data_IF_339998699368
#
_entry.id   IF_339998699368
#
_cell.length_a   1.000
_cell.length_b   1.000
_cell.length_c   1.000
_cell.angle_alpha   90.00
_cell.angle_beta   90.00
_cell.angle_gamma   90.00
#
_symmetry.space_group_name_H-M   'P 1'
#
loop_
_entity.id
_entity.type
_entity.pdbx_description
1 polymer ?
#
# COMPACT_ATOMS: atom_id res chain seq x y z
N UNK A 1 22.25 8.27 -14.48
CA UNK A 1 21.30 8.85 -13.37
C UNK A 1 21.27 7.71 -12.06
N UNK A 2 21.49 7.89 -11.21
CA UNK A 2 21.86 7.27 -9.62
C UNK A 2 19.95 7.31 -9.07
N UNK A 3 19.93 6.07 -9.94
CA UNK A 3 18.33 5.83 -8.70
C UNK A 3 19.09 5.34 -7.76
N UNK A 4 18.34 5.48 -6.20
CA UNK A 4 18.18 5.08 -4.90
C UNK A 4 16.76 4.84 -4.64
N UNK A 5 16.41 3.48 -4.56
CA UNK A 5 14.90 3.04 -4.36
C UNK A 5 14.93 3.56 -2.46
N UNK A 6 13.67 3.41 -2.03
CA UNK A 6 13.40 3.74 -0.79
C UNK A 6 12.60 2.50 -0.13
N UNK A 7 13.17 2.07 0.77
CA UNK A 7 12.44 1.09 1.51
C UNK A 7 11.21 1.09 1.71
N UNK A 8 9.69 0.11 0.75
CA UNK A 8 9.11 -0.43 1.09
C UNK A 8 8.21 0.45 1.91
N UNK A 9 8.34 0.22 3.35
CA UNK A 9 7.84 0.85 4.85
C UNK A 9 7.75 2.28 4.27
N UNK A 10 9.09 3.03 3.94
CA UNK A 10 8.97 4.44 3.64
C UNK A 10 8.42 4.70 2.68
N UNK A 11 8.14 4.05 1.53
CA UNK A 11 7.33 4.09 0.21
C UNK A 11 6.24 4.69 1.13
N UNK A 12 5.64 3.28 1.50
CA UNK A 12 3.87 3.64 1.61
C UNK A 12 3.73 4.27 3.07
N UNK A 13 4.87 4.74 3.76
CA UNK A 13 4.93 5.85 4.58
C UNK A 13 4.45 7.03 3.59
N UNK A 14 5.12 7.57 2.73
CA UNK A 14 5.04 7.94 1.85
C UNK A 14 3.80 8.61 0.55
N UNK A 15 3.14 7.59 0.63
CA UNK A 15 1.51 7.31 0.16
C UNK A 15 0.94 7.22 0.87
N UNK A 16 0.66 6.98 1.97
CA UNK A 16 -0.38 7.07 3.22
C UNK A 16 -0.11 7.48 4.32
N UNK A 17 1.01 7.84 5.07
CA UNK A 17 1.88 8.39 6.29
C UNK A 17 1.72 9.67 6.03
N UNK A 18 0.90 10.68 6.63
CA UNK A 18 1.15 11.93 7.45
C UNK A 18 0.95 11.90 9.15
N UNK A 19 2.34 11.75 9.17
CA UNK A 19 2.68 11.67 10.88
C UNK A 19 2.84 10.56 11.45
N UNK A 20 3.60 10.51 11.94
CA UNK A 20 4.31 9.36 13.06
C UNK A 20 4.22 10.21 14.11
N UNK A 21 3.32 10.21 15.29
CA UNK A 21 3.66 10.55 16.22
C UNK A 21 4.60 8.95 17.52
N UNK A 22 5.46 9.48 18.01
CA UNK A 22 6.01 8.74 19.02
C UNK A 22 5.36 8.59 20.30
N UNK A 23 4.68 8.02 20.41
CA UNK A 23 4.42 7.73 22.15
C UNK A 23 4.82 6.18 22.81
N UNK A 24 6.40 6.43 23.49
CA UNK A 24 6.26 5.43 24.31
C UNK A 24 5.16 5.48 25.26
N UNK A 25 4.41 4.47 25.47
CA UNK A 25 4.35 4.01 27.04
C UNK A 25 4.25 2.38 26.99
N UNK A 26 4.36 1.57 28.08
CA UNK A 26 4.88 0.01 28.66
C UNK A 26 3.18 -0.28 28.55
N UNK A 27 3.32 -1.84 28.15
CA UNK A 27 2.27 -3.12 28.82
C UNK A 27 0.76 -2.94 28.94
N UNK A 28 -0.04 -3.85 28.63
CA UNK A 28 -0.62 -4.72 29.37
C UNK A 28 -1.25 -6.00 28.58
N UNK A 29 -0.33 -7.12 28.46
CA UNK A 29 -1.10 -8.15 27.60
C UNK A 29 -2.36 -8.75 28.13
N UNK A 30 -2.96 -9.17 26.91
CA UNK A 30 -4.21 -10.10 27.42
C UNK A 30 -4.28 -11.11 26.27
N UNK A 31 -3.15 -11.92 26.41
CA UNK A 31 -3.87 -12.66 25.07
C UNK A 31 -5.45 -13.48 25.04
N UNK A 32 -5.86 -13.41 23.47
CA UNK A 32 -6.94 -14.26 23.50
C UNK A 32 -6.67 -14.94 21.62
N UNK A 33 -6.59 -16.47 22.20
CA UNK A 33 -6.41 -17.95 21.72
C UNK A 33 -7.05 -17.42 19.98
N UNK A 34 -6.36 -17.81 19.25
CA UNK A 34 -6.19 -18.21 18.16
C UNK A 34 -7.59 -19.83 17.86
N UNK A 35 -8.76 -19.07 16.79
CA UNK A 35 -9.24 -19.99 16.29
C UNK A 35 -8.85 -20.86 14.97
N UNK A 36 -8.54 -22.04 14.82
CA UNK A 36 -7.71 -22.68 14.34
C UNK A 36 -9.61 -22.79 13.41
N UNK A 37 -9.99 -22.17 12.38
CA UNK A 37 -10.44 -23.36 11.12
C UNK A 37 -9.66 -23.39 9.53
N UNK A 38 -9.16 -24.40 9.52
CA UNK A 38 -9.12 -25.04 8.27
C UNK A 38 -10.34 -25.67 7.70
N UNK A 39 -10.41 -24.96 6.23
CA UNK A 39 -11.48 -25.12 5.32
C UNK A 39 -10.86 -24.69 4.25
N UNK A 40 -10.14 -24.85 3.17
CA UNK A 40 -10.32 -24.07 1.82
C UNK A 40 -11.79 -24.05 1.54
N UNK A 41 -11.97 -23.11 1.52
CA UNK A 41 -13.23 -22.08 1.40
C UNK A 41 -12.49 -20.87 1.23
N UNK A 42 -12.65 -21.01 -0.72
CA UNK A 42 -12.77 -19.84 -1.34
C UNK A 42 -13.50 -18.55 -1.09
N UNK A 43 -13.18 -17.51 -0.24
CA UNK A 43 -14.09 -16.39 0.15
C UNK A 43 -15.02 -15.81 -0.71
N UNK A 44 -16.04 -16.02 -1.57
CA UNK A 44 -16.98 -15.53 -2.62
C UNK A 44 -16.14 -14.57 -2.75
N UNK A 45 -16.36 -14.13 -3.69
CA UNK A 45 -15.76 -12.41 -4.49
C UNK A 45 -17.12 -11.56 -4.04
N UNK A 46 -17.96 -11.82 -2.88
CA UNK A 46 -19.27 -11.30 -2.40
C UNK A 46 -18.40 -10.74 -1.27
N UNK A 47 -17.49 -11.72 -0.57
CA UNK A 47 -17.05 -11.49 0.62
C UNK A 47 -15.76 -10.13 0.97
N UNK A 48 -15.29 -10.11 -0.64
CA UNK A 48 -14.17 -9.33 -0.51
C UNK A 48 -15.03 -7.81 -0.94
N UNK A 49 -15.79 -8.02 -1.52
CA UNK A 49 -16.76 -6.65 -1.72
C UNK A 49 -17.15 -6.30 0.19
N UNK A 50 -18.20 -7.49 0.65
CA UNK A 50 -18.39 -6.57 1.88
C UNK A 50 -17.33 -6.27 2.98
N UNK A 51 -15.97 -7.16 3.00
CA UNK A 51 -14.93 -6.51 3.64
C UNK A 51 -14.41 -4.82 2.96
N UNK A 52 -14.67 -4.35 1.85
CA UNK A 52 -14.25 -3.41 1.37
C UNK A 52 -15.33 -2.09 1.64
N UNK A 53 -16.67 -2.90 1.79
CA UNK A 53 -17.48 -1.97 2.53
C UNK A 53 -17.28 -1.29 3.76
N UNK A 54 -17.08 -2.80 4.79
CA UNK A 54 -17.00 -2.40 6.31
C UNK A 54 -15.56 -1.65 6.44
N UNK A 55 -14.50 -1.83 5.45
CA UNK A 55 -13.31 -1.04 5.57
C UNK A 55 -13.62 0.51 5.24
N UNK A 56 -14.18 0.30 4.20
CA UNK A 56 -14.55 1.83 3.58
C UNK A 56 -15.19 2.72 4.97
N UNK A 57 -16.10 2.28 5.51
CA UNK A 57 -17.24 2.33 6.86
C UNK A 57 -16.27 2.35 8.42
N UNK A 58 -14.77 2.13 7.97
CA UNK A 58 -14.02 2.40 9.44
C UNK A 58 -13.73 1.38 9.88
N UNK A 59 -14.57 0.39 9.55
CA UNK A 59 -13.81 -0.97 10.08
C UNK A 59 -12.87 -1.54 9.82
N UNK A 60 -11.84 -1.24 10.66
CA UNK A 60 -9.82 -1.74 11.26
C UNK A 60 -10.01 -2.97 10.96
N UNK A 61 -10.65 -3.73 11.88
CA UNK A 61 -10.75 -5.27 11.72
C UNK A 61 -10.74 -5.81 10.15
N UNK A 62 -11.67 -4.82 9.03
CA UNK A 62 -11.92 -5.40 7.63
C UNK A 62 -10.59 -5.08 7.22
N UNK A 63 -9.94 -4.58 7.36
CA UNK A 63 -8.73 -4.15 6.87
C UNK A 63 -7.55 -5.36 6.88
N UNK A 64 -7.57 -5.65 7.72
CA UNK A 64 -6.57 -7.26 8.60
C UNK A 64 -7.35 -8.75 7.82
N UNK A 65 -8.65 -8.54 7.71
CA UNK A 65 -9.22 -9.41 6.91
C UNK A 65 -8.97 -9.16 5.40
N UNK A 66 -8.65 -8.44 4.60
CA UNK A 66 -8.60 -7.64 3.17
C UNK A 66 -7.04 -8.51 3.13
N UNK A 67 -6.44 -8.14 4.20
CA UNK A 67 -4.52 -8.69 4.23
C UNK A 67 -4.72 -10.15 4.11
N UNK A 68 -5.56 -10.52 4.69
CA UNK A 68 -5.32 -11.84 4.91
C UNK A 68 -6.00 -12.98 3.11
N UNK A 69 -6.74 -11.43 2.81
CA UNK A 69 -7.45 -12.30 1.23
C UNK A 69 -5.94 -12.04 0.05
N UNK A 70 -5.77 -10.79 0.32
CA UNK A 70 -4.31 -10.99 -0.32
C UNK A 70 -3.08 -11.23 -0.23
N UNK A 71 -3.05 -12.31 1.38
CA UNK A 71 -1.83 -13.20 1.44
C UNK A 71 -1.98 -14.53 1.15
N UNK A 72 -3.32 -14.73 1.11
CA UNK A 72 -3.75 -16.13 1.17
C UNK A 72 -4.40 -16.33 -0.84
N UNK A 73 -5.05 -15.25 -1.33
CA UNK A 73 -5.56 -15.13 -2.83
C UNK A 73 -7.13 -15.67 -2.90
N UNK A 74 -7.98 -15.38 -1.46
CA UNK A 74 -9.28 -15.26 -1.32
C UNK A 74 -10.17 -14.26 -2.05
N UNK A 75 -10.64 -14.74 -2.63
CA UNK A 75 -11.69 -13.71 -3.54
C UNK A 75 -10.41 -12.65 -4.66
N UNK A 76 -9.11 -12.53 -4.44
CA UNK A 76 -8.52 -11.47 -4.83
C UNK A 76 -6.77 -12.35 -5.19
N UNK A 77 -6.23 -11.74 -6.21
CA UNK A 77 -5.11 -12.41 -6.64
C UNK A 77 -4.12 -12.77 -5.25
N UNK A 78 -3.35 -13.09 -5.02
CA UNK A 78 -2.05 -13.27 -4.12
C UNK A 78 -1.65 -12.69 -4.61
N UNK A 79 -1.25 -11.63 -3.48
CA UNK A 79 -0.13 -10.01 -3.71
C UNK A 79 0.26 -9.53 -2.38
N UNK A 80 1.75 -9.64 -2.31
CA UNK A 80 2.23 -9.24 -1.44
C UNK A 80 2.15 -7.92 -1.12
N UNK A 81 2.01 -6.83 -2.37
CA UNK A 81 1.97 -5.52 -2.08
C UNK A 81 0.44 -5.11 -1.35
N UNK A 82 -0.37 -5.74 -1.76
CA UNK A 82 -1.76 -5.44 -1.40
C UNK A 82 -2.18 -5.77 -0.32
N UNK A 83 -1.38 -7.14 0.44
CA UNK A 83 -1.36 -7.43 1.79
C UNK A 83 -0.50 -6.33 2.88
N UNK A 84 0.70 -5.74 2.40
CA UNK A 84 1.28 -4.79 3.44
C UNK A 84 0.36 -3.73 2.83
N UNK A 85 -0.23 -3.34 2.13
CA UNK A 85 -1.32 -2.29 1.81
C UNK A 85 -2.34 -2.03 2.92
N UNK A 86 -3.18 -2.84 3.00
CA UNK A 86 -4.30 -3.53 4.03
C UNK A 86 -4.01 -3.52 5.20
N UNK A 87 -2.46 -4.28 5.22
CA UNK A 87 -2.02 -3.77 6.55
C UNK A 87 -1.73 -2.83 7.43
N UNK A 88 -1.01 -1.79 6.44
CA UNK A 88 -0.52 -0.86 6.63
C UNK A 88 -1.85 0.17 7.10
N UNK A 89 -3.04 0.14 6.52
CA UNK A 89 -4.35 0.75 6.39
C UNK A 89 -4.86 0.28 7.98
N UNK A 90 -4.98 -1.12 8.22
CA UNK A 90 -5.71 -1.46 9.35
C UNK A 90 -4.28 -0.84 10.32
N UNK A 91 -3.42 -0.99 10.54
CA UNK A 91 -2.60 0.18 11.36
C UNK A 91 -3.85 1.57 11.67
N UNK A 92 -3.31 2.35 10.48
CA UNK A 92 -4.12 3.81 10.53
C UNK A 92 -5.63 3.74 10.65
N UNK A 93 -6.50 2.74 10.69
CA UNK A 93 -7.57 2.89 11.19
C UNK A 93 -7.75 1.97 12.67
N UNK A 94 -7.04 1.67 13.24
CA UNK A 94 -7.10 1.15 14.50
C UNK A 94 -7.37 -0.41 14.76
N UNK A 95 -7.40 -1.07 13.31
CA UNK A 95 -7.38 -2.73 13.57
C UNK A 95 -6.38 -3.08 14.07
N UNK A 96 -5.12 -2.69 14.34
CA UNK A 96 -4.23 -2.70 14.40
C UNK A 96 -3.19 -2.20 15.51
N UNK A 97 -2.18 -2.35 16.24
CA UNK A 97 -1.90 -1.62 16.41
C UNK A 97 -0.80 -1.22 16.00
N UNK A 98 0.54 -2.52 15.53
CA UNK A 98 1.62 -1.73 14.97
C UNK A 98 1.31 -2.77 13.59
N UNK A 99 1.29 -2.34 12.17
CA UNK A 99 1.38 -3.48 11.39
C UNK A 99 2.60 -4.71 11.46
N UNK A 100 3.60 -3.96 12.24
CA UNK A 100 4.49 -5.31 12.38
C UNK A 100 4.20 -6.39 13.44
N UNK A 101 3.61 -5.81 14.30
CA UNK A 101 2.41 -7.48 14.87
C UNK A 101 1.58 -8.22 13.93
N UNK A 102 1.06 -7.73 12.62
CA UNK A 102 0.40 -8.62 12.04
C UNK A 102 1.32 -9.54 10.63
N UNK A 103 2.94 -9.23 10.57
CA UNK A 103 3.95 -9.75 10.33
C UNK A 103 4.67 -10.81 11.15
N UNK A 104 5.01 -10.08 12.30
CA UNK A 104 5.39 -10.65 13.17
C UNK A 104 4.52 -12.32 13.87
N UNK A 105 3.36 -11.99 13.74
CA UNK A 105 2.62 -13.14 13.95
C UNK A 105 1.84 -14.32 13.04
N UNK A 106 2.74 -13.79 11.31
CA UNK A 106 2.97 -15.00 10.67
C UNK A 106 3.95 -15.98 10.75
N UNK A 107 3.53 -17.52 10.74
CA UNK A 107 4.67 -18.84 11.00
C UNK A 107 5.61 -18.14 10.05
N UNK A 108 6.88 -18.93 10.88
CA UNK A 108 7.81 -18.93 10.77
C UNK A 108 7.99 -19.57 8.89
N UNK A 109 9.15 -19.61 8.23
CA UNK A 109 8.97 -20.20 6.95
C UNK A 109 7.87 -19.30 5.72
N UNK A 110 6.85 -18.49 6.26
CA UNK A 110 6.20 -17.80 5.41
C UNK A 110 6.78 -16.78 4.87
N UNK A 111 6.16 -16.92 3.14
CA UNK A 111 7.31 -16.40 2.26
C UNK A 111 6.71 -14.98 2.07
N UNK A 112 5.77 -14.69 2.84
CA UNK A 112 5.39 -12.80 2.64
C UNK A 112 5.90 -12.10 4.14
N UNK A 113 6.10 -12.79 5.04
CA UNK A 113 6.82 -12.46 5.95
C UNK A 113 8.23 -12.44 5.90
N UNK A 114 9.24 -13.67 5.14
CA UNK A 114 10.66 -13.26 5.09
C UNK A 114 10.49 -12.46 3.87
N UNK A 115 9.62 -11.95 2.67
CA UNK A 115 10.49 -10.80 2.00
C UNK A 115 10.03 -9.34 2.88
N UNK A 116 9.25 -9.40 3.47
CA UNK A 116 8.81 -8.10 4.36
C UNK A 116 10.30 -8.19 5.17
N UNK A 117 10.79 -8.85 6.01
CA UNK A 117 12.21 -8.95 6.95
C UNK A 117 12.98 -8.67 6.03
N UNK A 118 13.51 -9.02 4.56
CA UNK A 118 14.01 -8.67 3.56
C UNK A 118 14.25 -7.02 3.59
N UNK A 119 12.92 -6.89 2.96
CA UNK A 119 12.83 -5.36 1.86
C UNK A 119 12.88 -4.65 3.22
N UNK A 120 12.78 -4.82 4.65
CA UNK A 120 12.82 -3.41 5.38
C UNK A 120 14.08 -3.78 5.87
N UNK A 121 14.88 -5.05 6.12
CA UNK A 121 16.17 -5.14 6.67
C UNK A 121 17.37 -4.28 5.37
N UNK A 122 17.08 -4.59 4.02
CA UNK A 122 17.89 -5.06 3.16
C UNK A 122 18.97 -3.72 3.04
N UNK A 123 18.43 -2.38 3.48
CA UNK A 123 19.28 -1.24 3.73
C UNK A 123 20.11 -1.15 4.99
N UNK A 124 19.79 -2.01 6.04
CA UNK A 124 21.05 -2.12 6.79
C UNK A 124 21.85 -3.16 6.66
N UNK A 125 21.62 -4.26 5.94
CA UNK A 125 22.45 -4.81 5.28
C UNK A 125 23.02 -4.86 4.48
N UNK A 126 22.90 -3.57 3.48
CA UNK A 126 24.14 -3.47 2.95
C UNK A 126 25.38 -3.40 3.07
N UNK A 127 26.02 -2.98 4.85
CA UNK A 127 26.87 -3.01 5.14
C UNK A 127 28.17 -4.33 4.88
N UNK A 128 27.40 -5.75 5.75
CA UNK A 128 27.95 -6.46 5.80
C UNK A 128 27.59 -8.01 5.19
N UNK A 129 26.23 -8.24 4.91
CA UNK A 129 25.83 -9.70 4.56
C UNK A 129 24.55 -9.68 3.61
N UNK A 130 25.31 -8.93 2.03
CA UNK A 130 24.79 -8.84 0.79
C UNK A 130 24.07 -9.82 0.29
N UNK A 131 25.21 -10.67 0.35
CA UNK A 131 25.04 -12.12 -0.57
C UNK A 131 24.53 -13.44 0.28
N UNK A 132 23.93 -13.24 1.63
CA UNK A 132 23.16 -14.06 2.05
C UNK A 132 21.54 -13.84 1.59
N UNK A 133 21.09 -12.45 1.48
CA UNK A 133 19.81 -11.63 1.55
C UNK A 133 19.79 -12.45 -0.29
N UNK A 134 20.35 -12.36 -1.01
CA UNK A 134 20.56 -12.20 -2.20
C UNK A 134 20.40 -13.61 -3.04
N UNK A 135 21.20 -14.23 -1.60
CA UNK A 135 20.89 -16.20 -2.02
C UNK A 135 19.80 -16.55 -1.83
N UNK A 136 18.73 -16.37 -0.83
CA UNK A 136 17.31 -16.27 -0.40
C UNK A 136 16.55 -15.87 -1.04
N UNK A 137 16.94 -14.91 -1.97
CA UNK A 137 15.83 -14.00 -2.97
C UNK A 137 16.14 -15.28 -4.03
N UNK A 138 17.61 -15.17 -4.29
CA UNK A 138 17.45 -15.99 -6.06
C UNK A 138 17.18 -17.42 -5.65
N UNK A 139 16.70 -18.25 -4.55
CA UNK A 139 15.62 -19.07 -4.20
C UNK A 139 14.74 -19.30 -4.36
N UNK A 140 13.92 -18.24 -4.20
CA UNK A 140 12.90 -17.84 -4.47
C UNK A 140 12.21 -17.63 -5.54
N UNK A 141 11.61 -18.52 -6.57
CA UNK A 141 11.11 -18.15 -7.74
C UNK A 141 9.82 -17.48 -7.90
N UNK A 142 9.57 -16.69 -6.75
CA UNK A 142 8.43 -15.37 -6.85
C UNK A 142 8.67 -14.42 -7.60
N UNK A 143 7.75 -13.84 -8.19
CA UNK A 143 7.92 -12.04 -8.80
C UNK A 143 8.25 -10.95 -8.15
N UNK A 144 7.41 -11.46 -6.55
CA UNK A 144 8.07 -10.48 -5.41
C UNK A 144 9.49 -10.72 -5.03
N UNK A 145 9.77 -12.18 -4.81
CA UNK A 145 11.55 -11.94 -4.64
C UNK A 145 12.57 -11.36 -5.74
N UNK A 146 11.91 -11.40 -7.12
CA UNK A 146 12.50 -11.02 -8.32
C UNK A 146 12.84 -9.20 -8.25
N UNK A 147 11.72 -8.95 -7.64
CA UNK A 147 11.00 -7.10 -7.76
C UNK A 147 12.28 -6.81 -6.59
N UNK A 148 12.59 -7.47 -5.61
CA UNK A 148 13.13 -6.87 -3.97
C UNK A 148 14.65 -7.58 -4.31
N UNK A 149 15.24 -8.31 -5.28
CA UNK A 149 16.42 -8.58 -6.08
C UNK A 149 17.07 -7.25 -6.94
N UNK A 150 15.51 -7.34 -7.42
CA UNK A 150 16.06 -6.35 -8.76
C UNK A 150 16.21 -4.85 -8.00
N UNK A 151 15.37 -4.40 -6.55
CA UNK A 151 16.03 -3.41 -5.89
C UNK A 151 17.38 -3.33 -5.16
N UNK A 152 17.75 -4.66 -4.69
CA UNK A 152 19.05 -4.44 -4.55
C UNK A 152 20.39 -4.34 -5.30
N UNK A 153 19.83 -4.90 -6.62
CA UNK A 153 21.02 -4.81 -7.76
C UNK A 153 21.12 -3.49 -8.24
N UNK A 154 19.98 -2.71 -8.35
CA UNK A 154 19.84 -1.21 -8.92
C UNK A 154 21.04 -0.11 -7.55
N UNK A 155 20.17 -0.45 -6.16
CA UNK A 155 21.38 -0.10 -5.01
C UNK A 155 22.27 -0.28 -5.06
N UNK A 156 22.90 -1.16 -5.41
CA UNK A 156 24.06 -1.58 -5.25
C UNK A 156 25.25 -1.14 -7.34
N UNK A 157 24.43 -0.39 -7.70
CA UNK A 157 24.86 0.30 -8.92
C UNK A 157 24.46 -0.27 -10.29
N UNK A 158 23.96 -1.72 -10.34
CA UNK A 158 24.01 -2.47 -11.74
C UNK A 158 22.27 -2.27 -11.82
N UNK A 159 22.17 -0.72 -12.36
CA UNK A 159 20.91 -0.18 -12.53
C UNK A 159 20.18 -1.20 -13.95
N UNK A 160 20.78 -1.40 -14.74
CA UNK A 160 20.45 -2.50 -16.03
C UNK A 160 19.92 -3.30 -15.82
N UNK A 161 20.38 -4.34 -14.82
CA UNK A 161 19.85 -5.75 -14.82
C UNK A 161 19.28 -5.40 -13.43
N UNK A 162 19.35 -4.82 -12.32
CA UNK A 162 17.95 -4.39 -11.87
C UNK A 162 17.07 -3.90 -12.08
N UNK A 163 16.82 -3.47 -13.10
CA UNK A 163 15.45 -2.76 -13.86
C UNK A 163 15.13 -3.89 -14.86
N UNK A 164 15.70 -4.52 -15.26
CA UNK A 164 15.38 -5.78 -16.09
C UNK A 164 14.62 -6.73 -15.36
N UNK A 165 14.95 -7.52 -14.05
CA UNK A 165 14.35 -7.78 -12.97
C UNK A 165 13.01 -7.39 -12.93
N UNK A 166 12.56 -6.31 -12.27
CA UNK A 166 11.37 -5.83 -11.95
C UNK A 166 10.67 -5.87 -12.80
N UNK A 167 11.08 -5.12 -14.29
CA UNK A 167 10.52 -5.27 -15.74
C UNK A 167 9.69 -6.77 -15.94
N UNK A 168 10.39 -7.85 -15.43
CA UNK A 168 10.33 -9.04 -15.81
C UNK A 168 9.08 -9.58 -14.69
N UNK A 169 9.35 -8.84 -13.40
CA UNK A 169 8.71 -9.61 -12.53
C UNK A 169 7.19 -8.83 -12.40
N UNK A 170 7.23 -7.40 -12.97
CA UNK A 170 5.85 -6.63 -13.63
C UNK A 170 5.32 -7.67 -14.80
N UNK A 171 6.23 -8.31 -15.82
CA UNK A 171 5.02 -8.87 -16.36
C UNK A 171 5.33 -10.07 -16.21
N UNK A 172 5.33 -10.87 -15.16
CA UNK A 172 4.62 -11.81 -13.80
C UNK A 172 3.28 -11.32 -13.44
N UNK A 173 3.57 -10.01 -13.28
CA UNK A 173 2.49 -9.36 -12.92
C UNK A 173 2.15 -9.03 -10.93
N UNK A 174 3.29 -9.11 -10.68
CA UNK A 174 3.78 -8.30 -9.16
C UNK A 174 3.64 -6.94 -9.10
N UNK A 175 2.46 -6.82 -8.38
CA UNK A 175 1.84 -5.23 -8.25
C UNK A 175 2.99 -4.37 -7.88
N UNK A 176 3.88 -4.59 -7.10
CA UNK A 176 5.18 -3.74 -6.64
C UNK A 176 5.88 -3.47 -7.84
N UNK A 177 6.17 -4.41 -8.53
CA UNK A 177 7.01 -4.25 -9.60
C UNK A 177 6.02 -2.75 -10.87
N UNK A 178 4.89 -3.41 -11.06
CA UNK A 178 4.07 -2.56 -12.14
C UNK A 178 4.13 -1.54 -11.48
N UNK A 179 4.13 -1.11 -10.18
CA UNK A 179 4.16 0.27 -9.60
C UNK A 179 5.54 1.09 -9.88
N UNK A 180 6.64 0.63 -9.39
CA UNK A 180 7.76 0.51 -9.45
C UNK A 180 8.33 0.95 -11.16
N UNK A 181 7.95 0.39 -11.88
CA UNK A 181 8.50 0.91 -13.39
C UNK A 181 7.66 1.69 -13.94
N UNK A 182 6.12 1.91 -13.21
CA UNK A 182 5.65 3.51 -13.86
C UNK A 182 5.95 4.59 -13.53
N UNK A 183 6.38 4.55 -12.06
CA UNK A 183 7.59 5.27 -11.26
C UNK A 183 8.48 5.30 -11.18
N UNK A 184 9.49 5.88 -12.22
CA UNK A 184 11.02 5.48 -12.13
C UNK A 184 12.22 6.10 -10.91
N UNK A 185 11.31 7.29 -10.54
CA UNK A 185 11.96 8.38 -9.83
C UNK A 185 11.04 8.69 -8.67
N UNK A 186 10.83 7.62 -7.76
CA UNK A 186 9.73 8.12 -6.30
C UNK A 186 10.91 9.11 -5.49
N UNK A 187 11.90 9.94 -5.79
CA UNK A 187 12.45 10.75 -5.09
C UNK A 187 11.07 12.04 -5.66
N UNK A 188 10.78 12.27 -6.59
CA UNK A 188 10.16 13.07 -7.21
C UNK A 188 11.10 14.28 -7.86
N UNK A 189 11.61 13.70 -7.95
CA UNK A 189 12.80 14.81 -9.23
C UNK A 189 11.88 14.94 -11.00
N UNK A 190 11.67 13.54 -11.17
CA UNK A 190 11.09 13.57 -12.16
C UNK A 190 8.99 12.95 -11.87
N UNK A 191 8.73 13.92 -12.73
CA UNK A 191 6.87 13.61 -12.45
C UNK A 191 6.31 12.46 -12.81
N UNK A 192 5.61 11.67 -12.55
CA UNK A 192 5.30 10.11 -12.67
C UNK A 192 5.05 10.43 -14.14
N UNK A 193 4.79 9.46 -14.78
CA UNK A 193 3.55 9.02 -15.68
C UNK A 193 1.92 8.71 -15.38
N UNK A 194 1.45 9.75 -15.24
CA UNK A 194 0.27 9.55 -15.36
C UNK A 194 -0.86 8.72 -16.50
N UNK A 195 -0.67 8.80 -17.69
CA UNK A 195 -0.98 7.69 -18.62
C UNK A 195 -0.39 6.16 -18.35
N UNK A 196 0.69 6.06 -17.60
CA UNK A 196 0.88 4.38 -17.42
C UNK A 196 0.66 4.38 -16.15
N UNK A 197 0.14 5.31 -15.36
CA UNK A 197 -0.18 4.84 -13.59
C UNK A 197 -2.02 4.75 -13.78
N UNK A 198 -2.71 5.41 -15.10
CA UNK A 198 -4.14 5.40 -15.07
C UNK A 198 -4.11 3.57 -15.89
N UNK A 199 -3.18 3.38 -16.84
CA UNK A 199 -3.06 1.74 -17.55
C UNK A 199 -2.74 1.02 -15.92
N UNK A 200 -2.55 1.17 -14.85
CA UNK A 200 -2.15 0.10 -14.09
C UNK A 200 -3.25 0.00 -12.94
N UNK A 201 -3.55 1.51 -13.00
CA UNK A 201 -4.67 1.30 -11.74
C UNK A 201 -5.79 0.17 -11.26
N UNK A 202 -6.45 -0.52 -12.11
CA UNK A 202 -6.91 -1.09 -12.17
C UNK A 202 -6.43 -2.45 -11.19
N UNK A 203 -5.24 -2.88 -11.33
CA UNK A 203 -4.75 -3.57 -11.02
C UNK A 203 -3.75 -3.56 -9.67
N UNK A 204 -3.57 -2.32 -9.58
CA UNK A 204 -2.87 -1.67 -8.36
C UNK A 204 -3.57 -0.56 -7.46
N UNK A 205 -4.81 -0.56 -7.24
CA UNK A 205 -5.35 0.26 -6.50
C UNK A 205 -5.22 1.86 -6.03
N UNK A 206 -3.85 1.63 -5.48
CA UNK A 206 -2.49 2.66 -5.06
C UNK A 206 -2.40 3.51 -6.40
N UNK A 207 -2.30 3.29 -7.32
CA UNK A 207 -2.26 3.94 -8.12
C UNK A 207 -2.95 4.84 -8.29
N UNK A 208 -4.42 4.88 -7.94
CA UNK A 208 -5.21 6.00 -8.12
C UNK A 208 -5.06 7.30 -6.81
N UNK A 209 -4.45 6.78 -6.25
CA UNK A 209 -4.02 7.90 -5.41
C UNK A 209 -2.93 8.58 -5.56
N UNK A 210 -1.85 7.94 -6.17
CA UNK A 210 -0.76 8.67 -6.70
C UNK A 210 -1.43 9.40 -7.97
N UNK A 211 -2.07 9.35 -8.40
CA UNK A 211 -2.80 10.32 -9.73
C UNK A 211 -3.57 11.44 -9.20
N UNK A 212 -4.13 10.89 -8.05
CA UNK A 212 -5.51 12.53 -7.60
C UNK A 212 -3.75 12.81 -7.08
N UNK A 213 -3.26 12.57 -6.08
CA UNK A 213 -1.83 13.51 -6.14
C UNK A 213 -1.30 14.36 -7.29
N UNK A 214 -0.96 13.57 -7.95
CA UNK A 214 -0.63 14.44 -9.16
C UNK A 214 -1.29 15.06 -9.95
N UNK A 215 -2.38 15.09 -9.88
CA UNK A 215 -3.08 16.20 -10.44
C UNK A 215 -3.81 17.26 -9.77
N UNK A 216 -3.30 16.86 -8.46
CA UNK A 216 -4.08 18.17 -7.48
C UNK A 216 -2.53 19.62 -7.12
N UNK A 217 -1.88 18.76 -6.87
CA UNK A 217 -0.46 19.21 -7.13
C UNK A 217 -0.07 19.85 -8.70
N UNK A 218 0.08 21.66 -8.38
CA UNK A 218 0.48 22.23 -9.68
C UNK A 218 1.36 21.73 -10.54
N UNK A 219 1.34 21.99 -11.66
CA UNK A 219 2.47 21.69 -13.00
C UNK A 219 3.30 22.66 -12.57
N UNK A 220 4.52 22.46 -13.41
CA UNK A 220 5.60 23.29 -14.31
C UNK A 220 5.06 24.61 -14.03
N UNK A 221 3.96 24.84 -14.56
CA UNK A 221 3.22 25.87 -15.40
C UNK A 221 2.42 26.57 -14.15
N UNK A 222 2.17 25.98 -13.02
CA UNK A 222 1.18 26.60 -11.69
C UNK A 222 0.10 26.01 -11.56
N UNK A 223 -0.32 25.25 -13.15
CA UNK A 223 -1.62 24.80 -13.06
C UNK A 223 -2.28 22.81 -12.56
N UNK A 224 -3.04 23.24 -11.89
CA UNK A 224 -3.66 22.03 -11.17
C UNK A 224 -4.72 21.42 -12.08
N UNK A 225 -5.09 20.18 -11.90
CA UNK A 225 -6.50 19.53 -12.74
C UNK A 225 -7.33 19.11 -11.10
N UNK A 226 -7.36 19.79 -9.89
CA UNK A 226 -8.48 19.88 -9.15
C UNK A 226 -9.22 18.45 -8.94
N UNK A 227 -10.23 18.67 -10.24
CA UNK A 227 -11.86 17.53 -10.44
C UNK A 227 -11.18 16.18 -10.80
N UNK A 228 -10.27 16.33 -11.62
CA UNK A 228 -10.14 14.92 -11.95
C UNK A 228 -9.00 14.61 -10.94
N UNK A 229 -8.42 15.03 -9.72
CA UNK A 229 -7.86 14.71 -8.70
C UNK A 229 -8.49 14.17 -8.16
N UNK A 230 -9.91 14.69 -7.64
CA UNK A 230 -10.90 13.94 -6.72
C UNK A 230 -11.46 12.94 -7.92
N UNK A 231 -11.62 12.94 -8.79
CA UNK A 231 -12.07 12.11 -9.51
C UNK A 231 -11.40 10.52 -9.07
N UNK A 232 -9.95 10.53 -9.22
CA UNK A 232 -8.81 9.85 -8.61
C UNK A 232 -9.09 9.26 -7.27
N UNK A 233 -9.63 10.39 -6.36
CA UNK A 233 -9.26 10.13 -5.10
C UNK A 233 -10.69 8.89 -4.48
N UNK A 234 -11.66 9.89 -5.08
CA UNK A 234 -13.10 8.64 -5.40
C UNK A 234 -12.25 7.22 -5.63
N UNK A 235 -11.96 6.94 -6.78
CA UNK A 235 -11.86 5.72 -7.43
C UNK A 235 -10.84 5.01 -6.06
N UNK A 236 -9.81 5.81 -5.69
CA UNK A 236 -9.23 5.20 -4.37
C UNK A 236 -9.97 5.15 -3.36
N UNK A 237 -10.89 5.38 -2.91
CA UNK A 237 -12.18 5.48 -1.93
C UNK A 237 -12.96 3.76 -2.23
N UNK A 238 -13.14 3.98 -3.43
CA UNK A 238 -13.39 2.37 -3.31
C UNK A 238 -13.03 1.07 -3.21
N UNK A 239 -11.36 1.64 -3.72
CA UNK A 239 -10.43 0.62 -2.99
C UNK A 239 -10.15 0.47 -1.40
N UNK A 240 -10.92 1.16 -0.51
CA UNK A 240 -10.53 1.75 0.52
C UNK A 240 -8.83 2.05 0.76
N UNK A 241 -8.00 2.39 0.15
CA UNK A 241 -7.20 3.01 -0.04
C UNK A 241 -6.70 4.45 -0.48
N UNK A 242 -7.88 4.87 0.19
CA UNK A 242 -7.70 6.55 0.30
C UNK A 242 -7.47 7.00 1.81
N UNK A 243 -6.61 7.65 1.49
CA UNK A 243 -5.74 8.18 3.38
C UNK A 243 -6.09 9.64 3.52
N UNK A 244 -5.89 10.19 5.07
CA UNK A 244 -6.70 11.58 5.45
C UNK A 244 -6.70 12.34 4.31
N UNK A 245 -5.33 12.80 3.73
CA UNK A 245 -5.47 13.98 3.10
C UNK A 245 -6.00 13.86 1.70
N UNK A 246 -6.42 13.13 1.28
CA UNK A 246 -7.12 12.32 -0.08
C UNK A 246 -8.38 13.03 0.33
N UNK A 247 -9.36 12.39 0.87
CA UNK A 247 -10.71 12.60 1.45
C UNK A 247 -10.49 13.79 2.11
N UNK A 248 -9.84 15.04 2.99
CA UNK A 248 -9.75 15.96 3.14
C UNK A 248 -9.20 17.03 2.01
N UNK A 249 -8.94 16.84 0.69
CA UNK A 249 -9.01 17.53 -0.90
C UNK A 249 -10.49 17.04 -1.14
N UNK A 250 -10.96 15.84 -1.46
CA UNK A 250 -12.34 15.37 -1.56
C UNK A 250 -13.15 16.48 -0.83
N UNK A 251 -13.19 16.46 0.13
CA UNK A 251 -14.28 17.24 0.87
C UNK A 251 -14.23 19.42 0.95
N UNK A 252 -12.80 20.07 0.87
CA UNK A 252 -12.57 20.99 0.64
C UNK A 252 -13.09 21.11 -0.87
N UNK A 253 -12.50 20.37 -2.27
CA UNK A 253 -13.06 20.91 -3.40
C UNK A 253 -14.58 20.11 -3.25
N UNK A 254 -15.72 19.73 -2.67
CA UNK A 254 -16.81 19.98 -2.93
C UNK A 254 -17.44 21.02 -1.96
N UNK A 255 -17.21 21.26 -1.07
CA UNK A 255 -17.27 22.58 -0.05
C UNK A 255 -16.82 24.01 -0.76
N UNK A 256 -16.35 23.70 -1.47
CA UNK A 256 -15.53 25.27 -2.58
C UNK A 256 -16.57 24.96 -3.39
N UNK A 257 -17.69 24.12 -3.94
CA UNK A 257 -18.54 24.39 -4.96
C UNK A 257 -18.17 23.79 -6.32
N UNK A 258 -16.57 22.76 -6.27
CA UNK A 258 -16.10 22.15 -7.12
C UNK A 258 -17.08 21.37 -7.87
N UNK A 259 -17.28 20.68 -9.06
CA UNK A 259 -17.86 20.13 -9.86
C UNK A 259 -17.81 18.56 -9.81
N UNK A 260 -18.45 18.28 -8.22
CA UNK A 260 -18.36 16.61 -8.28
C UNK A 260 -19.52 16.39 -7.86
N UNK A 261 -20.23 15.72 -7.85
CA UNK A 261 -21.22 14.51 -7.37
C UNK A 261 -21.07 14.09 -6.24
N UNK A 262 -21.28 14.19 -5.22
CA UNK A 262 -21.50 13.10 -4.03
C UNK A 262 -22.67 13.26 -3.21
N UNK A 263 -22.81 11.44 -2.93
CA UNK A 263 -23.93 11.30 -2.36
C UNK A 263 -24.04 11.38 -0.58
N UNK A 264 -24.66 11.42 0.33
CA UNK A 264 -24.87 11.87 1.22
C UNK A 264 -23.92 10.48 2.36
N UNK A 265 -23.99 9.23 1.66
CA UNK A 265 -22.90 8.49 2.18
C UNK A 265 -21.23 8.50 1.86
N UNK A 266 -21.58 8.91 0.65
CA UNK A 266 -19.75 9.63 0.27
C UNK A 266 -19.65 10.65 1.32
N UNK A 267 -19.94 11.26 1.83
CA UNK A 267 -19.75 12.80 2.64
C UNK A 267 -19.49 11.84 3.74
N UNK A 268 -20.17 11.05 4.33
CA UNK A 268 -20.00 10.72 5.34
C UNK A 268 -18.65 9.73 5.63
N UNK A 269 -18.20 8.98 4.79
CA UNK A 269 -17.44 7.88 4.45
C UNK A 269 -16.12 8.49 4.59
N UNK A 270 -16.02 9.79 3.47
CA UNK A 270 -15.08 11.14 3.89
C UNK A 270 -15.13 11.84 4.72
N UNK A 271 -15.82 12.03 5.80
CA UNK A 271 -15.35 12.50 7.27
C UNK A 271 -14.97 11.41 8.19
N UNK A 272 -15.64 10.53 8.11
CA UNK A 272 -14.84 9.06 8.66
C UNK A 272 -13.28 9.04 8.32
N UNK A 273 -13.24 8.76 7.66
CA UNK A 273 -12.20 9.29 7.09
C UNK A 273 -10.78 9.95 7.17
N UNK A 274 -11.18 11.33 7.30
CA UNK A 274 -11.05 12.73 8.11
C UNK A 274 -10.38 12.35 9.32
N UNK A 275 -11.57 11.71 10.09
CA UNK A 275 -11.45 12.48 11.52
C UNK A 275 -9.95 11.28 12.11
N UNK A 276 -9.16 11.48 13.61
CA UNK A 276 -8.07 11.70 14.20
C UNK A 276 -9.13 10.12 14.89
N UNK A 277 -7.75 9.43 14.62
CA UNK A 277 -8.05 7.77 15.85
C UNK A 277 -8.13 8.63 17.37
N UNK A 278 -9.59 7.90 17.76
CA UNK A 278 -9.70 8.28 19.41
C UNK A 278 -10.52 9.07 19.36
N UNK A 279 -11.36 9.59 18.06
CA UNK A 279 -12.64 10.63 18.37
C UNK A 279 -13.72 9.16 19.05
N UNK A 280 -13.90 8.13 19.67
CA UNK A 280 -15.44 7.97 19.76
C UNK A 280 -16.50 9.10 19.57
N UNK A 281 -17.24 8.33 18.62
CA UNK A 281 -18.68 9.13 18.36
C UNK A 281 -19.42 8.69 20.04
N UNK A 282 -19.72 9.91 20.99
CA UNK A 282 -20.75 9.62 21.75
C UNK A 282 -21.99 9.32 21.15
#
# INVERSE_FOLDING_TARGET
>A
MRFKMLSLSVLMMLCLASCSEQHLQEDRLASSKVGEQKGAVKAPQDSVLSLLNQARWGDGSAYLKLADCYRDGFGVKKDFFGMITMANMAESRGGINRMDDYIYGLPDGNDYKTLFLLMDGYKSYIQEDSDSIEHVLRASDSPEAKTLLGMITVDQGDTISGINMIKEAADQGCSLAELLITIPDWKGRLRADATKLAIIAHRVPLANLILGDLYYEPDENGKSNKQLAVEYYMKAEEHAVLGRHGAERVLDYYRNGGNIHLAEDDIKRLELIVQPKGVETE
#
